data_IF_235037653227
#
_entry.id   IF_235037653227
#
_cell.length_a   1.000
_cell.length_b   1.000
_cell.length_c   1.000
_cell.angle_alpha   90.00
_cell.angle_beta   90.00
_cell.angle_gamma   90.00
#
_symmetry.space_group_name_H-M   'P 1'
#
loop_
_entity.id
_entity.type
_entity.pdbx_description
1 polymer ?
#
# COMPACT_ATOMS: atom_id res chain seq x y z
N UNK A 1 -13.82 3.67 0.16
CA UNK A 1 -13.64 3.68 1.94
C UNK A 1 -12.08 4.05 2.49
N UNK A 2 -11.14 3.70 1.82
CA UNK A 2 -9.89 3.93 1.67
C UNK A 2 -9.27 5.77 1.96
N UNK A 3 -9.22 5.73 0.37
CA UNK A 3 -9.33 7.11 0.42
C UNK A 3 -9.76 8.07 1.35
N UNK A 4 -10.92 8.18 1.52
CA UNK A 4 -12.31 8.68 1.61
C UNK A 4 -11.84 8.64 3.19
N UNK A 5 -11.23 7.98 3.80
CA UNK A 5 -11.12 7.97 5.23
C UNK A 5 -9.78 8.81 5.65
N UNK A 6 -8.82 9.02 4.55
CA UNK A 6 -7.55 9.24 4.22
C UNK A 6 -7.68 10.76 4.25
N UNK A 7 -8.74 11.55 3.30
CA UNK A 7 -9.19 12.93 2.98
C UNK A 7 -10.26 13.13 4.80
N UNK A 8 -10.76 12.39 5.02
CA UNK A 8 -11.61 13.14 6.05
C UNK A 8 -10.64 13.46 7.65
N UNK A 9 -10.04 12.45 7.78
CA UNK A 9 -9.06 12.79 9.07
C UNK A 9 -7.65 12.42 9.32
N UNK A 10 -6.87 12.53 7.42
CA UNK A 10 -5.58 12.98 7.72
C UNK A 10 -4.60 11.99 8.89
N UNK A 11 -4.81 10.58 8.39
CA UNK A 11 -4.26 9.84 10.01
C UNK A 11 -2.70 9.62 9.48
N UNK A 12 -1.84 9.41 10.62
CA UNK A 12 0.20 9.88 10.71
C UNK A 12 0.20 8.19 9.62
N UNK A 13 -0.96 6.86 10.28
CA UNK A 13 -0.68 5.39 9.89
C UNK A 13 -1.74 4.81 9.49
N UNK A 14 -1.86 4.42 8.38
CA UNK A 14 -3.05 3.05 8.07
C UNK A 14 -2.42 1.86 8.06
N UNK A 15 -3.29 0.96 8.65
CA UNK A 15 -2.81 -0.60 8.35
C UNK A 15 -4.21 -1.23 7.58
N UNK A 16 -3.47 -2.03 6.81
CA UNK A 16 -4.49 -2.72 5.42
C UNK A 16 -4.29 -3.86 5.97
N UNK A 17 -5.07 -5.07 6.03
CA UNK A 17 -4.73 -6.25 6.22
C UNK A 17 -4.43 -6.79 5.36
N UNK A 18 -5.13 -6.94 4.22
CA UNK A 18 -4.13 -7.32 2.93
C UNK A 18 -4.96 -6.82 1.92
N UNK A 19 -3.24 -6.34 0.90
CA UNK A 19 -3.80 -5.54 -0.15
C UNK A 19 -3.79 -6.77 -1.07
N UNK A 20 -4.80 -7.40 -2.04
CA UNK A 20 -4.83 -8.49 -2.52
C UNK A 20 -5.34 -7.78 -4.03
N UNK A 21 -6.29 -6.69 -4.48
CA UNK A 21 -6.67 -6.43 -5.65
C UNK A 21 -5.49 -4.90 -6.64
N UNK A 22 -5.67 -4.76 -7.46
CA UNK A 22 -4.65 -3.69 -8.04
C UNK A 22 -5.49 -2.22 -7.50
N UNK A 23 -6.83 -2.05 -7.53
CA UNK A 23 -7.39 -1.13 -7.12
C UNK A 23 -7.08 -0.72 -5.84
N UNK A 24 -6.85 -1.69 -4.80
CA UNK A 24 -6.36 -1.37 -3.55
C UNK A 24 -5.11 -1.07 -3.26
N UNK A 25 -4.03 -1.57 -4.22
CA UNK A 25 -2.68 -1.50 -4.69
C UNK A 25 -2.62 0.50 -5.20
N UNK A 26 -3.52 0.79 -5.95
CA UNK A 26 -3.47 2.25 -6.45
C UNK A 26 -4.28 2.88 -4.98
N UNK A 27 -4.81 3.04 -4.85
CA UNK A 27 -5.29 3.14 -3.45
C UNK A 27 -4.35 3.40 -2.14
N UNK A 28 -3.65 2.55 -2.16
CA UNK A 28 -2.63 2.59 -1.20
C UNK A 28 -1.64 3.65 -1.76
N UNK A 29 -1.23 3.86 -3.13
CA UNK A 29 -0.36 4.80 -3.43
C UNK A 29 -0.53 5.61 -3.58
N UNK A 30 -1.90 6.00 -3.69
CA UNK A 30 -2.56 8.01 -3.61
C UNK A 30 -2.66 8.17 -2.12
N UNK A 31 -2.76 7.06 -1.05
CA UNK A 31 -2.62 7.22 0.38
C UNK A 31 -0.80 7.31 0.93
N UNK A 32 -0.40 6.73 0.31
CA UNK A 32 1.38 6.91 0.55
C UNK A 32 1.64 8.21 -0.11
N UNK A 33 1.37 9.02 -1.28
CA UNK A 33 1.88 10.44 -1.71
C UNK A 33 1.45 11.05 -1.05
N UNK A 34 0.48 11.22 -0.31
CA UNK A 34 -0.37 12.52 1.02
C UNK A 34 0.67 11.95 1.89
N UNK A 35 1.78 11.73 2.18
CA UNK A 35 2.69 11.23 4.07
C UNK A 35 1.81 10.45 4.60
N UNK A 36 1.00 9.75 4.46
CA UNK A 36 0.84 8.72 5.33
C UNK A 36 1.00 6.99 5.25
N UNK A 37 1.70 6.71 6.75
CA UNK A 37 2.13 5.86 6.73
C UNK A 37 1.57 4.77 6.27
N UNK A 38 1.80 3.50 5.61
CA UNK A 38 1.28 2.49 5.38
C UNK A 38 1.60 1.10 5.97
N UNK A 39 0.92 0.43 6.78
CA UNK A 39 1.39 -0.78 7.06
C UNK A 39 0.39 -1.61 6.50
N UNK A 40 0.55 -2.90 5.94
CA UNK A 40 -0.10 -4.36 5.53
C UNK A 40 0.31 -5.03 5.06
N UNK A 41 -0.44 -6.08 4.90
CA UNK A 41 -0.23 -7.53 4.41
C UNK A 41 -0.19 -7.47 3.15
N UNK A 42 0.04 -8.37 1.89
CA UNK A 42 0.60 -8.69 0.59
C UNK A 42 0.77 -10.07 0.40
N UNK A 43 0.18 -10.75 -0.74
CA UNK A 43 0.21 -12.24 -0.69
C UNK A 43 1.95 -12.73 -1.41
N UNK A 44 2.61 -12.92 -1.28
CA UNK A 44 3.55 -13.73 -1.67
C UNK A 44 4.29 -14.63 -1.05
N UNK A 45 5.21 -15.67 -1.98
CA UNK A 45 6.49 -16.49 -1.48
C UNK A 45 7.50 -15.97 -0.94
N UNK A 46 7.56 -15.09 -1.66
CA UNK A 46 9.04 -14.28 -1.28
C UNK A 46 9.80 -12.87 -2.09
N UNK A 47 10.15 -12.25 -1.16
CA UNK A 47 10.32 -10.44 -1.53
C UNK A 47 10.17 -10.21 -2.65
N UNK A 48 10.97 -11.02 -3.60
CA UNK A 48 11.33 -10.93 -4.99
C UNK A 48 9.98 -11.52 -5.80
N UNK A 49 8.94 -11.83 -5.27
CA UNK A 49 7.45 -11.89 -5.66
C UNK A 49 6.49 -11.02 -5.66
N UNK A 50 6.92 -9.95 -4.70
CA UNK A 50 6.32 -9.48 -3.72
C UNK A 50 6.88 -7.80 -5.02
N UNK A 51 8.12 -7.57 -4.98
CA UNK A 51 8.87 -6.73 -6.02
C UNK A 51 8.43 -6.82 -7.40
N UNK A 52 8.73 -8.04 -8.44
CA UNK A 52 7.52 -8.23 -9.86
C UNK A 52 6.35 -8.20 -9.84
N UNK A 53 5.73 -7.81 -8.69
CA UNK A 53 4.29 -7.96 -8.71
C UNK A 53 4.03 -6.50 -9.51
N UNK A 54 3.56 -5.94 -10.33
CA UNK A 54 3.04 -4.65 -11.00
C UNK A 54 2.52 -3.98 -10.20
N UNK A 55 1.55 -4.88 -9.47
CA UNK A 55 0.26 -3.92 -8.42
C UNK A 55 1.25 -3.06 -7.06
N UNK A 56 2.13 -4.18 -6.76
CA UNK A 56 2.92 -3.84 -5.23
C UNK A 56 3.55 -2.88 -5.31
N UNK A 57 4.79 -3.45 -6.65
CA UNK A 57 6.46 -3.01 -6.78
C UNK A 57 6.58 -1.16 -6.39
N UNK A 58 5.19 -0.79 -6.46
CA UNK A 58 5.08 1.11 -5.85
C UNK A 58 5.10 1.07 -5.00
N UNK A 59 4.60 0.35 -4.01
CA UNK A 59 4.25 0.26 -2.07
C UNK A 59 5.41 -0.17 -1.74
N UNK A 60 6.49 -0.76 -2.17
CA UNK A 60 7.63 -1.33 -1.79
C UNK A 60 8.91 -0.78 -1.96
N UNK A 61 9.28 0.13 -1.34
CA UNK A 61 10.48 1.15 -1.67
C UNK A 61 11.86 0.37 -0.57
N UNK A 62 13.05 0.99 -0.84
CA UNK A 62 14.15 1.15 0.23
C UNK A 62 14.77 -0.47 0.28
N UNK A 63 14.66 -1.43 -1.05
CA UNK A 63 15.30 -2.62 -1.03
C UNK A 63 16.53 -2.61 -1.32
N UNK A 64 17.43 -1.98 -1.42
CA UNK A 64 18.75 -1.76 -2.38
C UNK A 64 19.50 -2.01 -1.31
#
# INVERSE_FOLDING_TARGET
VMIEAVENHMPETIVIDEIGTELEALAAGTIAQRGVQLVGTAHGMTIESIIKNPSLQSLVGGVE
#
